data_IF_761954012661
#
_entry.id   IF_761954012661
#
_cell.length_a   1.000
_cell.length_b   1.000
_cell.length_c   1.000
_cell.angle_alpha   90.00
_cell.angle_beta   90.00
_cell.angle_gamma   90.00
#
_symmetry.space_group_name_H-M   'P 1'
#
loop_
_entity.id
_entity.type
_entity.pdbx_description
1 polymer ?
#
# COMPACT_ATOMS: atom_id res chain seq x y z
N UNK A 1 -9.41 -20.63 4.59
CA UNK A 1 -9.20 -20.16 3.34
C UNK A 1 -8.76 -20.89 2.87
N UNK A 2 -8.57 -20.61 1.54
CA UNK A 2 -7.85 -20.99 0.52
C UNK A 2 -6.49 -20.45 0.82
N UNK A 3 -5.19 -20.88 0.84
CA UNK A 3 -3.99 -20.29 0.78
C UNK A 3 -3.65 -19.93 -0.47
N UNK A 4 -2.62 -19.28 -0.18
CA UNK A 4 -2.40 -18.57 -1.70
C UNK A 4 -1.68 -19.43 -2.88
N UNK A 5 -1.01 -20.56 -2.77
CA UNK A 5 -1.30 -21.61 -3.20
C UNK A 5 -2.33 -22.33 -3.54
N UNK A 6 -3.58 -21.94 -3.23
CA UNK A 6 -5.05 -22.95 -3.83
C UNK A 6 -5.27 -21.81 -5.23
N UNK A 7 -4.98 -20.59 -4.25
CA UNK A 7 -5.34 -19.58 -5.32
C UNK A 7 -4.32 -19.27 -7.04
N UNK A 8 -3.42 -19.99 -6.33
CA UNK A 8 -2.30 -19.79 -7.55
C UNK A 8 -2.99 -20.93 -8.93
N UNK A 9 -3.14 -22.37 -7.97
CA UNK A 9 -3.81 -23.33 -8.82
C UNK A 9 -4.71 -23.15 -9.13
N UNK A 10 -5.69 -22.32 -8.81
CA UNK A 10 -7.05 -22.43 -9.28
C UNK A 10 -6.93 -20.76 -10.29
N UNK A 11 -6.37 -19.97 -10.28
CA UNK A 11 -5.86 -19.27 -11.46
C UNK A 11 -4.99 -19.98 -12.62
N UNK A 12 -4.15 -21.24 -12.86
CA UNK A 12 -3.39 -22.39 -13.18
C UNK A 12 -4.45 -22.82 -13.83
N UNK A 13 -5.43 -23.21 -13.54
CA UNK A 13 -6.83 -24.20 -13.59
C UNK A 13 -7.75 -23.50 -14.51
N UNK A 14 -7.73 -21.50 -14.56
CA UNK A 14 -8.60 -21.33 -15.46
C UNK A 14 -7.71 -20.85 -16.60
N UNK A 15 -6.49 -21.10 -17.13
CA UNK A 15 -5.86 -20.77 -17.69
C UNK A 15 -4.90 -19.52 -17.69
N UNK A 16 -4.81 -19.00 -16.10
CA UNK A 16 -4.41 -17.76 -16.14
C UNK A 16 -2.84 -17.85 -15.81
N UNK A 17 -2.17 -17.39 -16.27
CA UNK A 17 -0.97 -17.31 -16.09
C UNK A 17 -0.37 -16.75 -14.76
N UNK A 18 0.17 -17.14 -13.70
CA UNK A 18 0.12 -16.58 -12.56
C UNK A 18 1.21 -15.86 -12.01
N UNK A 19 2.29 -16.24 -13.38
CA UNK A 19 3.84 -15.48 -13.58
C UNK A 19 3.47 -13.35 -13.94
N UNK A 20 2.60 -13.36 -14.60
CA UNK A 20 2.20 -12.09 -15.08
C UNK A 20 1.40 -11.52 -14.09
N UNK A 21 0.94 -11.65 -13.36
CA UNK A 21 -0.05 -11.46 -11.58
C UNK A 21 0.37 -10.31 -11.28
N UNK A 22 0.18 -8.99 -11.15
CA UNK A 22 0.28 -8.47 -9.73
C UNK A 22 0.17 -9.63 -8.59
N UNK A 23 0.81 -10.19 -7.71
CA UNK A 23 0.40 -10.78 -6.60
C UNK A 23 -0.06 -9.58 -5.69
N UNK A 24 -1.46 -9.98 -5.94
CA UNK A 24 -2.35 -9.29 -4.97
C UNK A 24 -1.74 -10.15 -3.56
N UNK A 25 -1.40 -9.09 -2.72
CA UNK A 25 -0.97 -9.36 -1.40
C UNK A 25 -2.59 -9.58 -0.75
N UNK A 26 -2.49 -11.07 -0.85
CA UNK A 26 -3.69 -11.57 0.36
C UNK A 26 -3.10 -11.96 1.52
N UNK A 27 -3.73 -11.89 2.46
CA UNK A 27 -3.71 -11.91 3.44
C UNK A 27 -3.99 -13.15 3.98
N UNK A 28 -3.06 -14.94 3.82
CA UNK A 28 -3.77 -15.63 4.24
C UNK A 28 -4.28 -16.12 5.87
N UNK A 29 -4.04 -15.11 6.71
CA UNK A 29 -5.07 -15.29 8.27
C UNK A 29 -5.84 -14.23 7.81
N UNK A 30 -7.37 -14.59 8.72
CA UNK A 30 -8.15 -13.42 9.08
C UNK A 30 -7.83 -12.66 10.40
N UNK A 31 -6.82 -12.90 10.77
CA UNK A 31 -6.15 -11.38 11.73
C UNK A 31 -4.63 -10.84 11.69
N UNK A 32 -3.92 -11.71 11.51
CA UNK A 32 -2.55 -10.61 11.17
C UNK A 32 -1.71 -11.22 10.23
N UNK A 33 -0.59 -10.79 9.05
CA UNK A 33 0.83 -12.04 8.70
C UNK A 33 1.87 -11.32 9.06
N UNK A 34 3.33 -11.48 9.21
CA UNK A 34 4.24 -11.06 8.90
C UNK A 34 5.29 -11.97 8.63
N UNK A 35 6.24 -10.95 7.64
CA UNK A 35 7.70 -11.39 7.11
C UNK A 35 8.29 -10.28 7.11
N UNK A 36 9.62 -11.27 6.71
CA UNK A 36 10.60 -10.06 6.11
C UNK A 36 10.64 -10.48 4.76
N UNK A 37 11.08 -9.06 4.17
CA UNK A 37 11.13 -8.65 2.76
C UNK A 37 12.46 -8.13 2.69
N UNK A 38 13.80 -8.11 1.50
CA UNK A 38 14.05 -7.96 1.04
C UNK A 38 14.93 -6.95 -0.37
N UNK A 39 14.78 -6.17 -0.67
CA UNK A 39 14.90 -5.48 -1.45
C UNK A 39 16.47 -4.84 -2.38
N UNK A 40 16.72 -5.12 -3.44
CA UNK A 40 17.83 -4.66 -4.21
C UNK A 40 17.54 -3.22 -5.34
N UNK A 41 18.57 -2.97 -5.33
CA UNK A 41 18.89 -1.60 -6.30
C UNK A 41 18.08 -2.25 -7.56
N UNK A 42 18.06 -3.29 -8.12
CA UNK A 42 17.66 -4.01 -9.45
C UNK A 42 16.24 -4.34 -8.90
N UNK A 43 15.55 -4.45 -7.92
CA UNK A 43 14.63 -4.59 -7.28
C UNK A 43 13.19 -3.92 -7.78
N UNK A 44 11.96 -4.03 -8.94
CA UNK A 44 10.86 -3.29 -9.11
C UNK A 44 9.73 -3.36 -8.57
N UNK A 45 9.13 -2.39 -7.56
CA UNK A 45 7.63 -2.68 -7.17
C UNK A 45 6.63 -1.46 -7.94
N UNK A 46 5.68 -2.06 -8.72
CA UNK A 46 4.41 -1.71 -9.21
C UNK A 46 3.63 -0.74 -8.16
N UNK A 47 3.24 0.25 -8.14
CA UNK A 47 2.20 1.17 -7.14
C UNK A 47 0.95 0.52 -7.13
N UNK A 48 0.58 0.38 -6.15
CA UNK A 48 -0.33 -0.99 -5.34
C UNK A 48 -1.41 -0.22 -4.25
N UNK A 49 -1.97 -1.01 -4.03
CA UNK A 49 -3.01 -1.21 -2.81
C UNK A 49 -3.56 -2.37 -2.61
N UNK A 50 -3.68 -2.30 -1.61
CA UNK A 50 -4.46 -3.84 -1.19
C UNK A 50 -5.85 -3.39 0.45
N UNK A 51 -6.54 -4.39 0.80
CA UNK A 51 -7.37 -4.12 1.38
C UNK A 51 -7.10 -4.28 3.25
N UNK A 52 -5.87 -4.78 3.50
CA UNK A 52 -5.63 -4.82 5.01
C UNK A 52 -4.64 -3.31 5.47
N UNK A 53 -4.29 -3.30 6.36
CA UNK A 53 -3.35 -2.51 7.10
C UNK A 53 -1.70 -3.07 6.85
N UNK A 54 -0.96 -2.88 6.25
CA UNK A 54 0.35 -2.56 6.31
C UNK A 54 1.52 -1.65 7.55
N UNK A 55 2.09 -2.58 8.25
CA UNK A 55 2.95 -1.56 8.95
C UNK A 55 4.28 -2.54 8.16
N UNK A 56 5.14 -1.30 7.78
CA UNK A 56 6.49 -1.32 7.30
C UNK A 56 7.31 -1.32 8.53
N UNK A 57 8.08 -1.77 9.05
CA UNK A 57 9.40 -1.13 9.70
C UNK A 57 10.67 -1.64 9.46
N UNK A 58 11.52 -0.51 8.94
CA UNK A 58 12.38 -0.53 8.70
C UNK A 58 14.02 -1.02 9.47
N UNK A 59 14.39 -2.35 8.91
CA UNK A 59 15.64 -3.06 9.97
C UNK A 59 17.08 -2.84 9.64
N UNK A 60 17.15 -2.77 8.21
CA UNK A 60 18.55 -2.33 7.43
C UNK A 60 18.47 -1.57 6.39
N UNK A 61 18.90 -0.40 5.83
CA UNK A 61 19.57 -0.19 4.69
C UNK A 61 18.68 1.82 4.58
N UNK A 62 19.27 2.84 4.00
CA UNK A 62 18.85 3.97 3.80
C UNK A 62 18.54 4.57 2.58
N UNK A 63 18.22 5.70 2.48
CA UNK A 63 17.96 6.24 1.27
C UNK A 63 16.68 5.65 0.46
N UNK A 64 16.04 4.99 0.93
CA UNK A 64 14.80 4.66 -0.13
C UNK A 64 13.53 5.93 0.20
N UNK A 65 12.92 5.69 -0.69
CA UNK A 65 11.86 6.70 -0.29
C UNK A 65 10.52 5.58 -0.66
N UNK A 66 9.54 6.14 0.21
CA UNK A 66 7.83 5.59 0.01
C UNK A 66 7.17 6.59 -0.45
N UNK A 67 6.28 6.17 -1.80
CA UNK A 67 5.72 7.44 -2.48
C UNK A 67 4.20 6.34 -1.37
N UNK A 68 3.49 7.00 -0.84
CA UNK A 68 2.62 6.76 0.27
C UNK A 68 1.01 7.69 -0.32
N UNK A 69 -0.16 6.80 -1.14
CA UNK A 69 -0.85 8.24 -1.65
C UNK A 69 -0.33 9.38 -2.69
N UNK A 70 -0.06 10.67 -1.93
CA UNK A 70 0.34 11.54 -2.73
C UNK A 70 1.55 12.08 -2.04
N UNK A 71 2.13 11.38 -0.68
CA UNK A 71 3.16 11.81 -0.24
C UNK A 71 4.26 11.09 -0.09
N UNK A 72 5.70 11.71 -0.01
CA UNK A 72 7.17 10.68 -0.19
C UNK A 72 7.58 10.62 1.02
N UNK A 73 7.91 9.80 1.58
CA UNK A 73 8.70 9.54 3.00
C UNK A 73 10.16 8.91 2.89
N UNK A 74 11.31 9.80 3.13
CA UNK A 74 12.29 8.47 3.11
C UNK A 74 12.62 8.41 4.79
N UNK A 75 13.05 7.02 3.89
CA UNK A 75 13.18 6.30 5.43
C UNK A 75 14.60 5.55 6.38
N UNK A 76 14.69 5.88 7.18
CA UNK A 76 15.98 5.46 7.94
C UNK A 76 15.60 3.92 8.69
N UNK A 77 16.60 3.70 8.81
CA UNK A 77 16.60 2.18 10.13
C UNK A 77 16.09 2.75 11.21
N UNK A 78 14.51 1.74 11.78
CA UNK A 78 13.51 2.10 12.76
C UNK A 78 12.38 2.82 12.37
N UNK A 79 12.56 3.60 10.88
CA UNK A 79 11.32 4.04 11.12
C UNK A 79 10.25 2.87 10.48
N UNK A 80 8.70 3.56 11.00
CA UNK A 80 7.67 2.43 10.51
C UNK A 80 6.88 3.40 9.71
N UNK A 81 6.37 2.73 9.00
CA UNK A 81 5.57 3.32 7.85
C UNK A 81 4.16 3.00 8.02
N UNK A 82 2.70 3.01 7.95
CA UNK A 82 1.72 2.63 8.32
C UNK A 82 0.23 3.18 6.83
N UNK A 83 0.14 1.84 6.73
CA UNK A 83 -0.29 2.29 5.11
C UNK A 83 -1.74 1.63 5.10
N UNK A 84 -2.60 2.55 5.40
CA UNK A 84 -4.21 2.04 5.54
C UNK A 84 -4.42 1.49 4.07
N UNK A 85 -5.38 0.77 4.19
CA UNK A 85 -6.09 0.18 3.45
C UNK A 85 -6.69 1.39 1.91
N UNK A 86 -6.32 0.46 0.84
CA UNK A 86 -6.98 1.39 -0.16
C UNK A 86 -5.84 2.71 -0.50
N UNK A 87 -4.89 2.83 -0.16
CA UNK A 87 -4.28 3.82 0.15
C UNK A 87 -3.19 3.20 -1.36
N UNK A 88 -2.78 3.86 -1.78
CA UNK A 88 -1.86 3.02 -2.92
C UNK A 88 0.03 3.66 -2.77
N UNK A 89 0.50 2.69 -3.11
CA UNK A 89 1.61 2.78 -2.10
C UNK A 89 2.95 2.27 -3.10
N UNK A 90 4.04 2.39 -2.87
CA UNK A 90 5.39 1.71 -3.99
C UNK A 90 6.74 2.21 -3.39
N UNK A 91 7.37 1.84 -2.78
CA UNK A 91 9.11 2.08 -2.72
C UNK A 91 9.64 2.44 -3.93
N UNK A 92 10.50 3.31 -3.77
CA UNK A 92 11.40 4.17 -4.81
C UNK A 92 12.60 3.88 -4.47
N UNK A 93 13.75 3.25 -5.27
CA UNK A 93 14.68 2.11 -4.85
C UNK A 93 15.98 3.43 -5.40
N UNK A 94 16.94 4.30 -5.10
CA UNK A 94 17.99 4.72 -5.67
C UNK A 94 18.32 4.11 -6.38
N UNK A 95 19.64 4.20 -7.76
CA UNK A 95 20.27 3.17 -8.03
C UNK A 95 21.32 2.89 -7.79
N UNK A 96 21.99 3.13 -6.53
CA UNK A 96 22.72 2.57 -5.73
C UNK A 96 22.16 2.35 -4.28
N UNK A 97 21.86 1.19 -3.75
CA UNK A 97 21.76 1.38 -2.27
C UNK A 97 22.51 -0.18 -1.58
N UNK A 98 22.75 -0.27 -0.32
CA UNK A 98 22.50 -1.44 0.24
C UNK A 98 21.70 -2.03 0.60
N UNK A 99 21.19 -3.42 0.29
CA UNK A 99 20.10 -4.16 0.74
C UNK A 99 19.02 -3.66 2.05
N UNK A 100 17.87 -3.24 1.19
CA UNK A 100 16.81 -2.86 2.28
C UNK A 100 16.16 -4.49 2.80
N UNK A 101 16.26 -4.18 4.25
CA UNK A 101 15.59 -5.10 5.39
C UNK A 101 14.46 -4.65 6.07
N UNK A 102 13.25 -4.88 5.48
CA UNK A 102 12.29 -4.64 6.58
C UNK A 102 11.40 -5.69 6.90
N UNK A 103 11.11 -5.83 8.09
CA UNK A 103 9.83 -6.30 8.89
C UNK A 103 8.40 -5.77 8.06
N UNK A 104 7.27 -6.57 7.77
CA UNK A 104 6.32 -6.69 7.36
C UNK A 104 4.72 -7.23 8.45
N UNK A 105 4.14 -6.14 8.66
CA UNK A 105 2.86 -6.71 9.39
C UNK A 105 1.61 -6.13 8.88
N UNK A 106 0.67 -7.36 8.45
CA UNK A 106 -0.26 -6.73 7.43
C UNK A 106 -1.30 -7.43 8.78
N UNK A 107 -2.04 -6.26 9.00
CA UNK A 107 -3.22 -6.19 9.67
C UNK A 107 -4.76 -6.03 8.79
N UNK A 108 -5.33 -7.77 9.30
CA UNK A 108 -7.05 -7.37 8.43
C UNK A 108 -7.43 -6.31 9.35
N UNK A 109 -8.33 -5.63 8.18
CA UNK A 109 -9.32 -4.20 8.95
C UNK A 109 -10.38 -4.65 9.57
N UNK A 110 -11.06 -5.49 9.59
CA UNK A 110 -11.58 -5.84 10.49
C UNK A 110 -11.74 -6.28 12.14
N UNK A 111 -10.42 -6.90 12.10
CA UNK A 111 -9.98 -6.81 13.21
C UNK A 111 -8.96 -5.65 13.73
N UNK A 112 -8.01 -5.14 13.16
CA UNK A 112 -7.53 -3.99 13.60
C UNK A 112 -9.02 -2.67 14.11
N UNK A 113 -9.99 -3.05 13.52
CA UNK A 113 -11.41 -1.89 13.87
C UNK A 113 -11.94 -2.62 15.15
N UNK A 114 -12.25 -4.16 15.35
CA UNK A 114 -12.48 -4.18 16.42
C UNK A 114 -11.24 -4.04 17.83
N UNK A 115 -10.11 -4.27 17.30
CA UNK A 115 -9.18 -3.59 18.39
C UNK A 115 -9.17 -2.66 18.85
N UNK A 116 -9.13 -1.35 17.95
CA UNK A 116 -9.16 -0.32 18.07
C UNK A 116 -10.95 0.64 18.70
N UNK A 117 -11.61 -0.10 18.71
CA UNK A 117 -12.68 -0.04 19.46
C UNK A 117 -12.76 -0.33 21.05
N UNK A 118 -11.46 -1.11 20.87
CA UNK A 118 -11.36 -0.76 22.76
C UNK A 118 -10.36 0.17 23.56
N UNK A 119 -9.94 1.34 22.73
CA UNK A 119 -9.54 2.01 23.35
C UNK A 119 -10.51 3.02 22.95
N UNK A 120 -10.75 3.95 24.18
CA UNK A 120 -11.45 5.01 24.03
C UNK A 120 -11.26 6.36 23.09
N UNK A 121 -12.30 6.82 22.98
CA UNK A 121 -12.39 8.14 21.72
C UNK A 121 -10.89 8.65 20.99
N UNK A 122 -9.89 9.21 22.51
CA UNK A 122 -9.16 9.89 22.32
C UNK A 122 -7.51 9.53 21.82
N UNK A 123 -8.15 7.80 20.57
CA UNK A 123 -7.23 7.33 19.98
C UNK A 123 -7.06 8.11 18.44
N UNK A 124 -7.71 9.14 17.91
CA UNK A 124 -7.99 9.74 16.60
C UNK A 124 -6.17 9.99 16.55
N UNK A 125 -5.61 10.27 17.08
CA UNK A 125 -4.24 10.73 16.90
C UNK A 125 -3.71 10.05 15.59
N UNK A 126 -3.52 8.75 15.60
CA UNK A 126 -3.16 7.93 14.50
C UNK A 126 -3.67 8.00 12.86
N UNK A 127 -4.97 8.49 12.83
CA UNK A 127 -5.69 8.77 11.73
C UNK A 127 -4.80 8.99 10.47
N UNK A 128 -3.93 10.40 10.97
CA UNK A 128 -2.87 10.72 9.78
C UNK A 128 -1.76 10.85 9.94
N UNK A 129 -1.11 9.54 10.49
CA UNK A 129 0.60 9.47 10.87
C UNK A 129 0.59 8.04 9.72
N UNK A 130 1.05 8.43 8.83
CA UNK A 130 2.24 7.81 7.69
C UNK A 130 3.16 6.88 8.11
N UNK A 131 4.04 7.81 9.12
CA UNK A 131 5.26 7.34 8.99
C UNK A 131 5.89 8.16 10.74
N UNK A 132 6.30 6.72 11.62
CA UNK A 132 7.05 7.22 12.94
C UNK A 132 8.15 6.73 12.66
N UNK A 133 8.90 7.91 13.43
CA UNK A 133 10.34 7.63 13.72
C UNK A 133 10.60 7.15 15.41
N UNK A 134 11.25 6.12 15.03
CA UNK A 134 11.83 5.76 16.68
C UNK A 134 12.89 5.95 17.33
N UNK A 135 13.75 5.98 15.87
CA UNK A 135 14.95 6.27 16.46
C UNK A 135 15.30 7.77 17.75
N UNK A 136 16.18 7.79 18.63
CA UNK A 136 16.33 8.68 19.06
C UNK A 136 14.89 8.67 19.82
N UNK A 137 14.19 7.97 20.39
CA UNK A 137 13.07 8.44 21.00
C UNK A 137 13.03 6.91 22.02
N UNK A 138 12.21 7.48 23.29
CA UNK A 138 12.07 6.20 24.27
C UNK A 138 11.13 4.46 23.33
N UNK A 139 10.73 4.92 22.19
CA UNK A 139 10.15 3.84 21.07
C UNK A 139 11.15 3.13 20.05
N UNK A 140 12.37 2.83 20.79
CA UNK A 140 13.48 2.82 19.83
C UNK A 140 13.19 1.47 19.94
N UNK A 141 13.00 0.90 20.60
CA UNK A 141 13.07 -1.04 20.99
C UNK A 141 11.65 -1.51 19.63
N UNK A 142 10.80 -0.38 19.38
CA UNK A 142 9.59 -0.90 18.77
C UNK A 142 10.26 -1.83 17.11
N UNK A 143 11.00 -1.65 16.46
CA UNK A 143 11.41 -2.81 15.64
C UNK A 143 11.92 -4.20 15.85
N UNK A 144 12.62 -4.33 17.33
CA UNK A 144 11.95 -5.45 18.12
C UNK A 144 11.17 -6.18 18.59
N UNK A 145 9.95 -5.57 18.33
CA UNK A 145 8.99 -6.52 18.35
C UNK A 145 8.25 -6.65 16.88
N UNK A 146 8.57 -5.71 16.23
CA UNK A 146 8.09 -6.50 14.47
C UNK A 146 9.30 -7.77 14.23
N UNK A 147 10.55 -7.69 14.36
CA UNK A 147 11.23 -8.89 14.38
C UNK A 147 10.75 -10.01 14.83
N UNK A 148 10.61 -9.78 16.41
CA UNK A 148 10.05 -11.09 17.09
C UNK A 148 8.83 -11.94 16.06
N UNK A 149 7.85 -10.66 16.10
CA UNK A 149 7.10 -11.40 15.06
C UNK A 149 7.39 -11.94 13.93
N UNK A 150 8.44 -11.57 13.28
CA UNK A 150 8.54 -12.48 12.08
C UNK A 150 9.65 -13.83 12.61
N UNK A 151 10.07 -13.53 13.30
CA UNK A 151 10.68 -15.03 13.94
C UNK A 151 9.83 -15.82 14.31
N UNK A 152 8.53 -15.42 14.93
CA UNK A 152 7.48 -16.78 15.38
C UNK A 152 7.05 -17.26 14.51
N UNK A 153 6.42 -16.50 13.04
CA UNK A 153 6.18 -17.14 11.87
C UNK A 153 6.87 -17.60 11.32
N UNK A 154 8.33 -17.90 11.36
CA UNK A 154 9.26 -18.28 10.52
C UNK A 154 9.04 -20.00 11.41
N UNK A 155 9.36 -19.87 12.81
CA UNK A 155 9.37 -20.74 13.37
C UNK A 155 8.46 -21.90 13.71
N UNK A 156 7.34 -21.15 13.68
CA UNK A 156 6.02 -22.09 13.64
C UNK A 156 5.76 -23.07 14.86
N UNK A 157 6.25 -22.69 15.69
CA UNK A 157 6.02 -23.21 17.11
C UNK A 157 4.57 -23.47 17.68
N UNK A 158 4.37 -24.54 18.45
CA UNK A 158 2.80 -24.74 18.99
C UNK A 158 2.36 -22.84 19.36
N UNK A 159 0.96 -22.68 19.07
CA UNK A 159 0.91 -21.44 19.52
C UNK A 159 1.21 -19.90 18.74
N UNK A 160 2.27 -20.48 17.76
CA UNK A 160 3.17 -19.04 17.34
C UNK A 160 2.39 -17.67 16.64
N UNK A 161 0.54 -18.34 15.90
CA UNK A 161 -0.20 -17.55 15.79
C UNK A 161 -0.97 -16.51 16.89
N UNK A 162 -1.01 -17.25 17.81
CA UNK A 162 -1.18 -16.10 19.19
C UNK A 162 -0.11 -15.30 19.78
N UNK A 163 0.85 -16.09 19.74
CA UNK A 163 1.98 -15.07 19.67
C UNK A 163 2.14 -13.57 19.00
N UNK A 164 2.05 -14.27 17.78
CA UNK A 164 2.04 -13.29 16.70
C UNK A 164 1.02 -11.96 16.94
N UNK A 165 -0.20 -12.36 16.88
CA UNK A 165 -1.29 -11.55 17.36
C UNK A 165 -1.21 -10.90 18.63
N UNK A 166 -0.90 -11.70 19.91
CA UNK A 166 -0.01 -11.07 20.80
C UNK A 166 1.00 -9.92 21.14
N UNK A 167 1.90 -10.03 20.21
CA UNK A 167 2.63 -9.10 20.12
C UNK A 167 2.47 -7.51 18.52
N UNK A 168 1.34 -8.30 17.94
CA UNK A 168 0.71 -6.73 16.97
C UNK A 168 -0.03 -6.72 18.21
N UNK A 169 -0.55 -6.68 19.29
CA UNK A 169 -1.29 -5.77 20.51
C UNK A 169 -0.31 -5.59 20.67
N UNK A 170 0.84 -5.19 21.28
CA UNK A 170 1.38 -4.87 21.72
C UNK A 170 2.19 -3.62 20.71
N UNK A 171 2.37 -3.75 20.02
CA UNK A 171 3.13 -3.28 18.80
C UNK A 171 2.09 -1.56 18.66
N UNK A 172 0.86 -2.09 18.48
CA UNK A 172 -0.49 -1.34 17.98
C UNK A 172 -0.61 -0.17 19.30
N UNK A 173 -0.20 -1.15 20.62
CA UNK A 173 -0.52 -0.25 22.12
C UNK A 173 0.30 0.95 22.36
N UNK A 174 1.57 0.29 21.82
CA UNK A 174 2.58 1.05 21.90
C UNK A 174 2.84 2.64 20.81
N UNK A 175 2.47 1.92 19.64
CA UNK A 175 2.21 3.13 18.43
C UNK A 175 1.55 4.23 19.14
N UNK A 176 -0.30 3.79 19.57
CA UNK A 176 -0.85 4.57 20.22
C UNK A 176 -0.57 5.59 21.44
N UNK A 177 0.28 5.01 21.77
CA UNK A 177 0.69 5.62 23.40
C UNK A 177 2.09 7.01 22.76
N UNK A 178 2.50 6.08 21.43
CA UNK A 178 3.30 7.16 21.00
C UNK A 178 2.84 8.61 19.99
N UNK A 179 1.86 8.20 19.70
CA UNK A 179 1.05 9.11 19.31
C UNK A 179 0.65 10.04 19.78
N UNK A 180 0.25 9.84 21.01
CA UNK A 180 -0.59 10.51 22.09
C UNK A 180 0.56 11.62 22.22
N UNK A 181 1.51 11.02 22.92
CA UNK A 181 3.03 11.96 22.98
C UNK A 181 3.83 12.89 22.50
N UNK A 182 2.88 12.66 20.93
CA UNK A 182 3.63 13.66 19.69
C UNK A 182 4.78 13.12 19.49
N UNK A 183 5.37 11.84 19.97
CA UNK A 183 6.84 11.17 19.59
C UNK A 183 6.38 10.45 18.24
N UNK A 184 5.10 10.64 17.87
CA UNK A 184 4.55 10.33 16.43
C UNK A 184 4.34 11.51 15.07
N UNK A 185 5.36 12.27 15.38
CA UNK A 185 5.19 13.18 14.45
C UNK A 185 5.63 13.02 12.77
N UNK A 186 4.29 12.99 12.29
CA UNK A 186 3.99 13.08 10.47
C UNK A 186 5.28 14.05 10.35
N UNK A 187 6.78 13.24 10.45
CA UNK A 187 7.67 13.81 9.00
C UNK A 187 6.96 14.25 8.08
N UNK A 188 6.46 15.53 7.92
CA UNK A 188 5.73 16.17 6.80
C UNK A 188 7.54 15.99 5.76
N UNK A 189 6.68 15.52 4.25
CA UNK A 189 7.63 15.34 3.02
C UNK A 189 8.78 16.95 3.10
N UNK A 190 9.50 16.40 2.69
CA UNK A 190 10.63 17.60 2.51
C UNK A 190 10.02 18.47 1.30
N UNK A 191 9.78 19.85 1.70
CA UNK A 191 9.19 20.38 0.22
C UNK A 191 8.36 20.09 -0.67
N UNK A 192 6.79 20.03 -0.58
CA UNK A 192 5.93 19.30 -1.73
C UNK A 192 6.50 19.73 -2.98
N UNK A 193 7.54 18.51 -3.94
CA UNK A 193 7.77 18.33 -5.22
C UNK A 193 6.78 18.94 -6.01
N UNK A 194 7.08 19.35 -7.21
CA UNK A 194 5.83 19.79 -8.09
C UNK A 194 4.83 18.73 -8.60
N UNK A 195 5.68 16.76 -8.52
CA UNK A 195 5.32 15.72 -8.52
C UNK A 195 4.17 15.37 -7.29
N UNK A 196 4.44 15.59 -6.35
CA UNK A 196 3.83 15.16 -5.13
C UNK A 196 2.59 16.15 -5.31
N UNK A 197 2.35 17.44 -5.85
CA UNK A 197 1.37 18.30 -5.74
C UNK A 197 0.21 17.77 -7.16
N UNK A 198 0.86 17.51 -8.56
CA UNK A 198 0.39 16.82 -9.31
C UNK A 198 -0.09 15.48 -8.78
N UNK A 199 0.24 14.80 -7.93
CA UNK A 199 -0.17 13.46 -7.88
C UNK A 199 -1.41 13.63 -7.12
N UNK A 200 -1.67 14.97 -6.23
CA UNK A 200 -2.66 15.25 -5.34
C UNK A 200 -3.90 15.58 -6.13
N UNK A 201 -3.64 16.46 -7.09
CA UNK A 201 -4.02 17.19 -8.25
C UNK A 201 -5.16 15.66 -8.70
N UNK A 202 -3.93 14.58 -9.50
CA UNK A 202 -4.59 13.27 -10.24
C UNK A 202 -5.73 12.62 -9.02
N UNK A 203 -5.43 12.48 -7.90
CA UNK A 203 -6.36 12.23 -6.73
C UNK A 203 -7.25 11.98 -6.69
N UNK A 204 -7.46 13.69 -6.54
CA UNK A 204 -9.12 14.68 -6.16
C UNK A 204 -9.82 14.66 -7.37
N UNK A 205 -9.25 14.18 -8.89
CA UNK A 205 -10.15 14.22 -9.99
C UNK A 205 -9.90 13.14 -10.91
N UNK A 206 -10.14 11.93 -10.55
CA UNK A 206 -9.94 10.59 -10.79
C UNK A 206 -11.00 10.45 -11.69
N UNK A 207 -12.46 11.04 -11.49
CA UNK A 207 -13.61 10.79 -12.20
C UNK A 207 -13.17 11.75 -13.34
N UNK A 208 -13.11 12.37 -13.47
CA UNK A 208 -12.69 13.97 -14.66
C UNK A 208 -11.89 13.60 -15.66
N UNK A 209 -11.87 13.82 -16.45
CA UNK A 209 -11.23 14.46 -17.89
C UNK A 209 -9.89 14.57 -17.24
N UNK A 210 -8.39 13.93 -17.28
CA UNK A 210 -7.46 14.46 -17.25
C UNK A 210 -6.36 14.30 -18.10
N UNK A 211 -6.06 15.42 -18.77
CA UNK A 211 -4.84 15.68 -19.60
C UNK A 211 -3.97 16.27 -19.81
N UNK A 212 -2.71 15.98 -20.09
CA UNK A 212 -1.14 16.17 -19.64
C UNK A 212 -0.90 17.95 -19.93
N UNK A 213 -2.11 18.28 -20.83
CA UNK A 213 -2.09 19.89 -21.82
C UNK A 213 -2.62 20.36 -20.08
N UNK A 214 -3.73 20.10 -19.34
CA UNK A 214 -4.53 20.48 -18.78
C UNK A 214 -3.76 20.42 -17.54
N UNK A 215 -3.32 19.92 -17.02
CA UNK A 215 -2.34 19.64 -16.00
C UNK A 215 -1.06 20.34 -16.29
N UNK A 216 -0.23 20.39 -17.26
CA UNK A 216 0.81 21.29 -17.70
C UNK A 216 0.42 22.90 -17.39
N UNK A 217 -1.06 23.51 -17.72
CA UNK A 217 -1.73 24.62 -17.70
C UNK A 217 -2.11 24.72 -16.11
N UNK A 218 -1.96 23.95 -15.42
CA UNK A 218 -2.72 24.52 -14.05
C UNK A 218 -1.83 24.40 -13.15
N UNK A 219 -0.25 23.81 -13.31
CA UNK A 219 1.15 23.98 -12.76
C UNK A 219 1.82 24.72 -13.26
N UNK A 220 1.04 25.20 -14.30
CA UNK A 220 2.70 26.33 -15.31
C UNK A 220 3.91 26.26 -15.82
N UNK A 221 3.60 24.83 -16.26
CA UNK A 221 5.01 23.87 -16.40
C UNK A 221 4.59 23.29 -18.03
N UNK A 222 5.73 23.42 -18.74
CA UNK A 222 5.46 22.25 -20.04
C UNK A 222 4.89 21.18 -20.14
N UNK A 223 4.59 20.55 -20.93
CA UNK A 223 4.00 18.96 -20.94
C UNK A 223 5.11 17.78 -21.05
N UNK A 224 6.12 18.36 -21.44
CA UNK A 224 7.32 18.16 -21.78
C UNK A 224 8.19 17.87 -20.11
N UNK A 225 8.04 18.93 -18.98
CA UNK A 225 8.39 18.84 -18.24
C UNK A 225 7.57 17.89 -16.70
N UNK A 226 6.10 17.84 -17.25
CA UNK A 226 5.64 16.80 -16.68
C UNK A 226 6.11 15.23 -17.20
N UNK A 227 6.09 15.11 -18.36
CA UNK A 227 6.19 13.64 -18.83
C UNK A 227 7.97 13.32 -18.53
N UNK A 228 8.52 14.17 -18.61
CA UNK A 228 9.96 14.33 -17.83
C UNK A 228 9.53 13.59 -16.45
N UNK A 229 9.40 14.46 -15.58
CA UNK A 229 9.15 13.98 -14.35
C UNK A 229 8.18 13.11 -13.60
N UNK A 230 7.49 12.31 -14.86
CA UNK A 230 6.90 11.07 -14.65
C UNK A 230 7.93 10.05 -14.48
N UNK A 231 8.61 10.11 -16.29
CA UNK A 231 9.78 9.12 -16.38
C UNK A 231 10.40 8.87 -15.72
N UNK A 232 11.05 9.80 -14.88
CA UNK A 232 12.55 9.94 -14.08
C UNK A 232 11.85 9.32 -12.64
N UNK A 233 10.89 10.41 -12.13
CA UNK A 233 10.24 9.81 -10.87
C UNK A 233 9.13 8.63 -10.46
N UNK A 234 8.49 7.85 -11.57
CA UNK A 234 7.66 7.48 -11.21
C UNK A 234 8.16 6.04 -12.44
N UNK A 235 8.88 6.24 -13.32
CA UNK A 235 9.26 5.27 -14.35
C UNK A 235 8.24 4.54 -15.11
N UNK A 236 7.27 5.44 -15.26
CA UNK A 236 6.21 5.12 -15.80
C UNK A 236 5.37 6.42 -16.27
N UNK A 237 4.81 6.45 -17.85
CA UNK A 237 4.22 7.86 -18.40
C UNK A 237 3.36 8.65 -17.53
N UNK A 238 3.32 9.75 -17.64
CA UNK A 238 1.85 10.27 -17.43
C UNK A 238 0.42 9.68 -16.85
N UNK A 239 0.08 9.57 -18.60
CA UNK A 239 -0.73 8.54 -18.60
C UNK A 239 -1.48 7.33 -18.30
N UNK A 240 -0.30 6.28 -17.99
CA UNK A 240 -0.14 5.16 -17.35
C UNK A 240 -0.09 5.18 -16.16
N UNK A 241 0.32 6.31 -15.40
CA UNK A 241 0.11 6.19 -14.01
C UNK A 241 -1.54 6.64 -13.16
N UNK A 242 -2.23 7.91 -13.97
CA UNK A 242 -2.93 7.93 -14.13
C UNK A 242 -3.97 7.11 -14.52
N UNK A 243 -4.14 5.95 -15.60
CA UNK A 243 -4.61 4.72 -15.41
C UNK A 243 -4.61 3.33 -14.35
N UNK A 244 -3.26 3.77 -14.12
CA UNK A 244 -3.33 2.84 -12.93
C UNK A 244 -3.75 3.33 -11.13
N UNK A 245 -3.74 4.95 -10.81
CA UNK A 245 -4.59 5.42 -9.68
C UNK A 245 -6.42 4.81 -10.09
N UNK A 246 -6.90 5.31 -11.75
CA UNK A 246 -7.84 5.03 -11.74
C UNK A 246 -8.41 3.19 -11.18
N UNK A 247 -7.50 2.47 -11.87
CA UNK A 247 -7.96 1.36 -11.71
C UNK A 247 -7.55 0.83 -10.18
N UNK A 248 -7.35 1.20 -9.06
CA UNK A 248 -6.56 0.96 -8.10
C UNK A 248 -8.33 1.72 -7.02
N UNK A 249 -8.80 2.73 -7.67
CA UNK A 249 -9.79 3.08 -7.39
C UNK A 249 -11.26 2.49 -7.70
N UNK A 250 -11.08 2.14 -8.47
CA UNK A 250 -12.23 0.93 -9.11
C UNK A 250 -12.22 -0.74 -8.52
N UNK A 251 -10.70 -1.09 -8.16
CA UNK A 251 -10.69 -2.24 -7.48
C UNK A 251 -11.26 -2.08 -5.80
N UNK A 252 -11.06 -0.80 -5.04
CA UNK A 252 -11.78 -0.73 -3.44
C UNK A 252 -13.38 -0.36 -4.09
N UNK A 253 -14.13 0.12 -5.13
CA UNK A 253 -15.27 0.30 -5.32
C UNK A 253 -15.92 -0.95 -5.94
N UNK A 254 -15.52 -1.83 -6.10
CA UNK A 254 -15.62 -3.33 -6.72
C UNK A 254 -15.91 -4.10 -5.58
N UNK A 255 -14.78 -3.73 -4.74
CA UNK A 255 -14.85 -4.55 -3.12
C UNK A 255 -15.98 -4.63 -2.68
N UNK A 256 -16.23 -2.87 -2.53
CA UNK A 256 -17.01 -2.43 -1.45
C UNK A 256 -18.79 -2.41 -2.25
N UNK A 257 -18.33 -3.51 -3.60
CA UNK A 257 -20.10 -3.97 -4.25
C UNK A 257 -20.49 -2.92 -4.79
N UNK A 258 -20.32 -2.22 -5.14
CA UNK A 258 -20.90 -1.49 -6.13
C UNK A 258 -20.62 -1.73 -7.72
N UNK A 259 -22.02 -1.02 -8.16
CA UNK A 259 -21.98 -1.83 -9.42
C UNK A 259 -21.37 -1.19 -10.58
N UNK A 260 -20.47 -2.47 -11.40
CA UNK A 260 -19.51 -2.34 -12.24
C UNK A 260 -19.61 -1.16 -13.34
N UNK A 261 -20.37 -0.90 -13.59
CA UNK A 261 -20.76 0.21 -14.68
C UNK A 261 -20.69 1.58 -14.18
N UNK A 262 -21.51 2.06 -13.18
CA UNK A 262 -21.09 2.98 -12.17
C UNK A 262 -19.87 3.15 -12.02
N UNK A 263 -19.16 2.17 -11.53
CA UNK A 263 -17.95 2.17 -11.19
C UNK A 263 -16.80 2.70 -12.05
N UNK A 264 -16.37 1.95 -13.36
CA UNK A 264 -16.02 2.45 -14.46
C UNK A 264 -16.21 4.20 -14.70
N UNK A 265 -17.21 4.37 -14.86
CA UNK A 265 -17.74 5.95 -14.95
C UNK A 265 -17.16 6.81 -14.19
N UNK A 266 -17.68 6.36 -12.28
CA UNK A 266 -16.87 7.13 -11.32
C UNK A 266 -15.32 6.99 -10.95
N UNK A 267 -14.51 6.25 -11.41
CA UNK A 267 -13.02 6.33 -11.85
C UNK A 267 -12.75 6.91 -12.99
N UNK A 268 -13.76 7.50 -13.81
CA UNK A 268 -13.36 8.69 -15.04
C UNK A 268 -12.84 7.72 -16.53
N UNK A 269 -13.41 6.44 -16.24
CA UNK A 269 -12.99 5.86 -18.15
C UNK A 269 -14.53 6.16 -18.73
N UNK A 270 -13.84 6.32 -20.28
CA UNK A 270 -14.98 7.01 -21.35
C UNK A 270 -15.99 6.08 -21.18
N UNK A 271 -15.68 4.55 -21.45
CA UNK A 271 -16.78 3.66 -21.30
C UNK A 271 -16.08 2.31 -20.58
N UNK A 272 -17.31 1.07 -20.49
CA UNK A 272 -17.15 0.33 -19.89
C UNK A 272 -15.84 -0.54 -20.75
N UNK A 273 -15.98 -0.85 -21.74
CA UNK A 273 -14.75 -1.21 -22.56
C UNK A 273 -13.57 -1.44 -22.60
N UNK A 274 -13.40 -0.13 -22.40
CA UNK A 274 -11.64 0.61 -22.12
C UNK A 274 -11.51 0.39 -20.91
N UNK A 275 -12.31 0.54 -19.67
CA UNK A 275 -12.40 0.08 -18.56
C UNK A 275 -11.40 -1.37 -18.74
N UNK A 276 -12.68 -2.20 -18.86
CA UNK A 276 -12.66 -3.51 -18.75
C UNK A 276 -11.22 -4.14 -19.17
N UNK A 277 -10.77 -3.58 -20.67
CA UNK A 277 -9.67 -4.20 -21.29
C UNK A 277 -8.50 -3.45 -20.35
N UNK A 278 -8.03 -2.19 -19.62
CA UNK A 278 -7.80 -1.58 -18.91
C UNK A 278 -7.13 -2.34 -17.79
N UNK A 279 -8.53 -2.61 -17.26
CA UNK A 279 -8.60 -3.83 -15.61
C UNK A 279 -7.89 -5.07 -16.12
N UNK A 280 -8.60 -6.04 -16.93
CA UNK A 280 -8.02 -7.49 -17.40
C UNK A 280 -6.26 -7.46 -17.84
N UNK A 281 -5.97 -6.23 -18.30
CA UNK A 281 -4.73 -6.01 -18.49
C UNK A 281 -3.36 -5.94 -16.98
N UNK A 282 -4.20 -5.05 -16.40
CA UNK A 282 -3.64 -5.03 -14.90
C UNK A 282 -3.37 -5.67 -14.52
N UNK A 283 -4.57 -6.09 -13.80
CA UNK A 283 -4.71 -7.49 -12.89
C UNK A 283 -4.74 -8.88 -13.14
N UNK A 284 -5.36 -8.77 -14.74
CA UNK A 284 -5.41 -10.18 -15.54
C UNK A 284 -6.26 -10.87 -15.23
N UNK A 285 -7.11 -10.52 -14.15
CA UNK A 285 -8.35 -11.05 -14.55
C UNK A 285 -9.50 -10.24 -14.28
N UNK A 286 -10.98 -10.17 -15.16
CA UNK A 286 -11.88 -9.26 -15.32
C UNK A 286 -12.30 -8.90 -13.74
N UNK A 287 -12.83 -7.56 -14.01
CA UNK A 287 -13.45 -6.87 -12.42
C UNK A 287 -14.89 -8.13 -12.31
N UNK A 288 -15.72 -8.67 -12.83
CA UNK A 288 -16.56 -9.57 -12.74
C UNK A 288 -15.86 -11.08 -11.89
N UNK A 289 -14.70 -11.47 -12.10
CA UNK A 289 -13.95 -12.35 -11.42
C UNK A 289 -13.40 -11.91 -10.48
N UNK A 290 -12.96 -10.56 -10.09
CA UNK A 290 -13.07 -10.23 -8.72
C UNK A 290 -14.03 -10.31 -7.51
N UNK A 291 -15.33 -9.94 -8.22
CA UNK A 291 -16.43 -10.05 -7.46
C UNK A 291 -16.27 -11.70 -7.21
N UNK A 292 -16.72 -12.68 -8.23
CA UNK A 292 -16.74 -14.08 -7.97
C UNK A 292 -15.87 -14.63 -6.98
N UNK A 293 -14.52 -14.09 -6.70
CA UNK A 293 -13.25 -13.75 -5.80
C UNK A 293 -13.87 -14.02 -4.09
N UNK A 294 -14.44 -12.68 -4.32
CA UNK A 294 -14.96 -12.39 -3.10
C UNK A 294 -16.10 -13.27 -2.71
N UNK A 295 -16.79 -13.35 -3.35
CA UNK A 295 -18.24 -14.65 -2.72
C UNK A 295 -17.81 -16.11 -2.09
N UNK A 296 -16.52 -15.89 -2.92
CA UNK A 296 -16.28 -17.19 -2.51
C UNK A 296 -14.89 -17.59 -1.21
N UNK A 297 -14.50 -16.20 -0.86
CA UNK A 297 -14.41 -16.18 0.54
C UNK A 297 -14.44 -15.55 1.87
N UNK A 298 -15.81 -15.51 1.49
CA UNK A 298 -17.23 -14.97 2.60
C UNK A 298 -17.90 -16.52 2.65
#
# INVERSE_FOLDING_TARGET
MPGQEQLREELVRLGIDPSGYYQELEMSSQYVNTHRDVSFSSTTVNLHSHTFFELLCCQEGSNVEYLIGNERYRIQKGDILIIEPGVSHRPIFPSEMEPYHRDVLWINADFRNELMSLFSDDCHNLKHVQMMRTAGTRWEHLPELFHKGVLESEKKQYGWELAVIGNTISILVQMVRAGQEGSAKPLRAEKREHLDQIMAYIEGHLGEKISLKEIAHHFYVSESTISHLFQEKMGVSFYRCVTQRRLIAAKTHIWDGEPLDLVSQKVGFSDYSTFYRAFKREYGVSPREIIQLKGRLE
#
